data_IF_333373640067
#
_entry.id   IF_333373640067
#
_cell.length_a   1.000
_cell.length_b   1.000
_cell.length_c   1.000
_cell.angle_alpha   90.00
_cell.angle_beta   90.00
_cell.angle_gamma   90.00
#
_symmetry.space_group_name_H-M   'P 1'
#
loop_
_entity.id
_entity.type
_entity.pdbx_description
1 polymer ?
#
# COMPACT_ATOMS: atom_id res chain seq x y z
N UNK A 1 7.72 -2.00 -7.91
CA UNK A 1 8.17 -0.45 -7.53
C UNK A 1 9.22 -1.23 -6.33
N UNK A 2 10.41 -0.15 -6.26
CA UNK A 2 11.31 -0.44 -4.77
C UNK A 2 10.89 0.19 -3.61
N UNK A 3 11.15 0.32 -2.32
CA UNK A 3 10.99 1.11 -1.38
C UNK A 3 11.97 0.84 -0.37
N UNK A 4 12.26 2.02 0.74
CA UNK A 4 12.98 2.06 2.00
C UNK A 4 11.99 2.11 2.55
N UNK A 5 12.47 1.49 3.96
CA UNK A 5 11.82 1.47 5.33
C UNK A 5 12.40 1.56 6.32
N UNK A 6 11.89 2.45 7.33
CA UNK A 6 12.93 2.08 8.57
C UNK A 6 12.25 1.53 9.48
N UNK A 7 10.92 0.77 8.98
CA UNK A 7 10.40 -0.66 9.81
C UNK A 7 10.16 -1.52 8.89
N UNK A 8 10.88 -2.62 9.14
CA UNK A 8 10.78 -3.64 7.61
C UNK A 8 9.78 -4.80 8.55
N UNK A 9 9.26 -4.83 9.21
CA UNK A 9 8.29 -5.50 10.51
C UNK A 9 7.12 -4.79 9.90
N UNK A 10 6.88 -3.99 10.17
CA UNK A 10 5.53 -3.12 9.87
C UNK A 10 5.04 -2.97 7.65
N UNK A 11 6.28 -2.75 7.41
CA UNK A 11 6.38 -2.64 6.08
C UNK A 11 5.89 -4.04 5.28
N UNK A 12 6.51 -5.44 5.90
CA UNK A 12 5.99 -6.59 5.31
C UNK A 12 4.35 -7.03 6.04
N UNK A 13 4.31 -6.66 7.07
CA UNK A 13 3.10 -6.83 7.73
C UNK A 13 1.87 -6.06 6.81
N UNK A 14 1.98 -4.79 6.49
CA UNK A 14 1.36 -3.97 5.57
C UNK A 14 1.41 -4.89 4.18
N UNK A 15 2.38 -5.19 3.28
CA UNK A 15 2.33 -5.42 2.38
C UNK A 15 1.56 -6.95 1.80
N UNK A 16 1.68 -7.98 2.97
CA UNK A 16 1.50 -9.10 3.37
C UNK A 16 0.30 -9.46 3.58
N UNK A 17 -0.43 -8.67 4.39
CA UNK A 17 -1.56 -8.86 5.13
C UNK A 17 -2.74 -8.10 5.28
N UNK A 18 -2.47 -6.92 4.61
CA UNK A 18 -3.12 -5.83 4.22
C UNK A 18 -3.23 -5.99 3.00
N UNK A 19 -2.33 -6.03 1.82
CA UNK A 19 -2.39 -6.18 0.45
C UNK A 19 -2.41 -7.43 -0.19
N UNK A 20 -2.00 -8.03 0.81
CA UNK A 20 -2.40 -9.96 0.23
C UNK A 20 -1.20 -10.03 -0.52
N UNK A 21 -0.11 -9.53 -0.75
CA UNK A 21 1.48 -9.91 -1.51
C UNK A 21 1.73 -10.96 -0.71
N UNK A 22 2.58 -11.71 -1.27
CA UNK A 22 3.29 -12.93 -0.64
C UNK A 22 5.03 -12.79 -1.21
N UNK A 23 5.59 -13.04 0.28
CA UNK A 23 7.58 -13.35 -0.21
C UNK A 23 7.62 -14.48 -1.27
N UNK A 24 8.53 -13.57 -1.86
CA UNK A 24 9.12 -14.60 -3.18
C UNK A 24 10.70 -14.14 -2.73
N UNK A 25 11.49 -15.47 -3.77
CA UNK A 25 12.80 -15.34 -3.05
C UNK A 25 13.82 -14.61 -3.81
N UNK A 26 14.38 -13.88 -2.83
CA UNK A 26 15.62 -12.80 -3.06
C UNK A 26 16.91 -13.53 -2.50
N UNK A 27 17.34 -12.83 -3.47
CA UNK A 27 19.26 -12.62 -3.38
C UNK A 27 19.25 -12.39 -1.56
N UNK A 28 20.78 -13.10 -1.19
CA UNK A 28 21.26 -11.88 -0.04
C UNK A 28 21.88 -11.31 -0.70
N UNK A 29 21.68 -9.58 0.00
CA UNK A 29 22.34 -8.99 -0.61
C UNK A 29 23.38 -8.35 0.24
N UNK A 30 23.67 -8.67 1.77
CA UNK A 30 24.10 -8.36 2.81
C UNK A 30 23.20 -7.31 3.33
N UNK A 31 21.83 -7.25 3.44
CA UNK A 31 21.39 -5.69 3.58
C UNK A 31 19.90 -6.50 3.94
N UNK A 32 19.17 -6.65 5.22
CA UNK A 32 17.92 -6.78 5.31
C UNK A 32 16.43 -6.00 4.67
N UNK A 33 15.76 -6.69 3.86
CA UNK A 33 14.43 -6.40 2.76
C UNK A 33 13.99 -7.83 2.60
N UNK A 34 13.12 -7.56 2.20
CA UNK A 34 12.20 -8.35 0.99
C UNK A 34 11.98 -8.00 -0.34
N UNK A 35 11.64 -8.97 -1.38
CA UNK A 35 10.90 -9.67 -2.58
C UNK A 35 9.68 -9.55 -2.23
N UNK A 36 8.53 -9.23 -2.91
CA UNK A 36 7.14 -9.60 -2.54
C UNK A 36 6.15 -9.40 -3.86
N UNK A 37 5.51 -10.41 -4.09
CA UNK A 37 4.84 -10.95 -5.71
C UNK A 37 3.07 -11.16 -5.17
N UNK A 38 2.79 -10.95 -6.46
CA UNK A 38 1.22 -11.77 -6.63
C UNK A 38 1.08 -13.19 -5.92
N UNK A 39 0.19 -13.53 -5.32
CA UNK A 39 -0.17 -15.11 -5.05
C UNK A 39 -0.08 -15.65 -6.54
N UNK A 40 0.51 -16.96 -6.54
CA UNK A 40 0.55 -17.70 -8.02
C UNK A 40 1.85 -18.34 -8.29
N UNK A 41 1.87 -18.88 -9.35
CA UNK A 41 3.10 -19.37 -9.71
C UNK A 41 3.96 -18.83 -10.47
N UNK A 42 3.80 -17.54 -11.21
CA UNK A 42 4.69 -16.76 -11.16
C UNK A 42 5.86 -16.53 -10.81
N UNK A 43 6.22 -16.06 -9.29
CA UNK A 43 7.33 -16.23 -8.73
C UNK A 43 7.51 -14.64 -8.65
N UNK A 44 7.14 -14.06 -9.56
CA UNK A 44 7.83 -12.36 -9.67
C UNK A 44 7.60 -11.48 -8.73
N UNK A 45 8.65 -10.84 -8.32
CA UNK A 45 9.01 -10.16 -7.50
C UNK A 45 8.12 -8.28 -8.28
N UNK A 46 7.00 -7.75 -7.74
CA UNK A 46 6.55 -6.35 -7.69
C UNK A 46 6.90 -5.63 -6.74
N UNK A 47 7.43 -5.55 -5.80
CA UNK A 47 7.52 -4.62 -4.61
C UNK A 47 9.10 -5.51 -3.95
N UNK A 48 9.94 -4.70 -4.23
CA UNK A 48 11.37 -4.81 -3.59
C UNK A 48 10.98 -4.02 -2.08
N UNK A 49 11.77 -4.48 -1.22
CA UNK A 49 12.10 -3.49 0.41
C UNK A 49 12.80 -3.88 0.63
N UNK A 50 13.66 -2.70 0.84
CA UNK A 50 14.94 -1.91 1.55
C UNK A 50 15.01 -1.57 2.56
N UNK A 51 15.56 -2.21 3.86
CA UNK A 51 16.02 -1.78 5.28
C UNK A 51 17.49 -2.08 5.89
N UNK A 52 17.69 -1.00 6.72
CA UNK A 52 18.92 -1.44 7.21
C UNK A 52 19.92 -0.73 6.79
N UNK A 53 20.88 -0.25 6.45
CA UNK A 53 22.55 0.65 6.06
C UNK A 53 21.80 1.46 4.85
N UNK A 54 21.62 0.47 3.47
CA UNK A 54 21.15 0.75 2.16
C UNK A 54 19.54 1.82 2.01
N UNK A 55 18.81 1.57 3.34
CA UNK A 55 17.50 2.17 3.10
C UNK A 55 17.73 3.12 3.62
N UNK A 56 18.52 2.93 5.11
CA UNK A 56 18.55 4.66 6.24
C UNK A 56 19.76 5.31 6.07
N UNK A 57 20.73 5.12 5.15
CA UNK A 57 21.89 6.22 4.74
C UNK A 57 22.25 6.40 5.95
N UNK A 58 23.63 7.26 6.04
CA UNK A 58 24.29 8.35 6.49
C UNK A 58 22.89 8.99 7.44
N UNK A 59 22.08 9.56 7.52
CA UNK A 59 20.96 10.15 8.34
C UNK A 59 20.52 9.02 9.18
N UNK A 60 20.39 7.41 9.33
CA UNK A 60 20.50 6.91 10.11
C UNK A 60 18.82 7.16 10.24
N UNK A 61 17.84 7.71 9.02
CA UNK A 61 16.18 7.39 8.35
C UNK A 61 15.91 7.18 7.08
N UNK A 62 15.05 6.72 6.27
CA UNK A 62 14.81 7.22 5.31
C UNK A 62 13.82 8.25 5.48
N UNK A 63 13.57 8.92 4.52
CA UNK A 63 12.33 10.43 4.08
C UNK A 63 11.06 9.61 4.03
N UNK A 64 10.20 9.79 4.95
CA UNK A 64 9.06 9.62 4.32
C UNK A 64 8.27 10.04 2.98
N UNK A 65 7.09 9.45 2.59
CA UNK A 65 6.53 9.77 1.04
C UNK A 65 7.20 9.21 0.14
N UNK A 66 6.96 9.54 -0.97
CA UNK A 66 7.08 9.03 -2.63
C UNK A 66 7.68 10.35 -3.07
N UNK A 67 7.71 11.40 -2.79
CA UNK A 67 8.93 13.25 -3.42
C UNK A 67 7.54 13.11 -4.81
N UNK A 68 7.75 13.61 -5.41
CA UNK A 68 7.22 13.92 -6.59
C UNK A 68 6.00 12.96 -7.26
N UNK A 69 6.61 11.51 -7.13
CA UNK A 69 5.37 10.30 -6.96
C UNK A 69 4.32 10.31 -6.27
N UNK A 70 2.76 10.71 -6.76
CA UNK A 70 1.34 11.01 -6.26
C UNK A 70 1.36 9.69 -5.65
N UNK A 71 0.91 8.73 -6.47
CA UNK A 71 0.64 7.29 -6.07
C UNK A 71 1.18 5.99 -6.83
N UNK A 72 1.14 4.69 -6.51
CA UNK A 72 1.20 3.91 -6.65
C UNK A 72 0.14 3.08 -7.23
N UNK A 73 -0.15 2.52 -8.92
CA UNK A 73 -1.29 1.75 -8.96
C UNK A 73 -1.20 0.57 -9.10
N UNK A 74 -1.90 -0.34 -8.31
CA UNK A 74 -2.49 -2.11 -8.21
C UNK A 74 -3.66 -1.88 -8.58
N UNK A 75 -3.77 -2.95 -9.75
CA UNK A 75 -5.07 -3.49 -10.05
C UNK A 75 -5.35 -4.86 -9.14
N UNK A 76 -6.48 -4.52 -8.36
CA UNK A 76 -7.00 -5.81 -7.33
C UNK A 76 -8.43 -5.87 -7.75
N UNK A 77 -9.07 -7.26 -7.06
CA UNK A 77 -9.96 -7.78 -7.02
C UNK A 77 -10.42 -7.73 -5.46
N UNK A 78 -11.71 -7.63 -5.10
CA UNK A 78 -12.53 -8.26 -3.90
C UNK A 78 -12.20 -6.50 -2.96
N UNK A 79 -13.18 -5.56 -3.74
CA UNK A 79 -13.08 -4.45 -3.16
C UNK A 79 -13.39 -4.55 -1.38
N UNK A 80 -14.02 -4.60 -1.23
CA UNK A 80 -14.99 -4.81 0.24
C UNK A 80 -14.23 -5.32 1.66
N UNK A 81 -13.38 -6.72 0.89
CA UNK A 81 -12.22 -7.48 1.90
C UNK A 81 -10.92 -6.37 1.79
N UNK A 82 -10.97 -5.67 1.12
CA UNK A 82 -9.68 -4.74 1.34
C UNK A 82 -10.01 -3.75 2.44
N UNK A 83 -11.55 -3.41 2.31
CA UNK A 83 -11.87 -2.33 3.65
C UNK A 83 -12.17 -2.62 4.31
N UNK A 84 -12.46 -3.94 4.92
CA UNK A 84 -12.45 -5.00 5.84
C UNK A 84 -11.12 -5.03 6.51
N UNK A 85 -10.11 -5.49 5.44
CA UNK A 85 -8.53 -5.42 5.92
C UNK A 85 -7.88 -4.13 6.56
N UNK A 86 -8.29 -2.98 6.30
CA UNK A 86 -8.53 -1.74 6.62
C UNK A 86 -8.88 -1.80 7.94
N UNK A 87 -9.77 -1.51 7.86
CA UNK A 87 -10.83 -1.63 8.78
C UNK A 87 -10.13 -2.58 10.58
N UNK A 88 -9.80 -3.70 9.66
CA UNK A 88 -8.77 -4.71 10.90
C UNK A 88 -7.45 -3.86 11.43
N UNK A 89 -6.77 -3.55 10.25
CA UNK A 89 -5.64 -3.11 10.78
C UNK A 89 -5.91 -1.87 11.82
N UNK A 90 -6.67 -0.90 11.76
CA UNK A 90 -6.55 0.68 12.08
C UNK A 90 -6.56 1.42 11.03
N UNK A 91 -6.10 1.27 9.72
CA UNK A 91 -5.88 2.23 8.79
C UNK A 91 -6.80 2.98 8.50
N UNK A 92 -6.38 4.58 7.81
CA UNK A 92 -7.12 5.47 7.34
C UNK A 92 -7.22 5.09 5.67
N UNK A 93 -8.53 5.31 5.11
CA UNK A 93 -7.93 5.12 3.88
C UNK A 93 -9.33 6.23 3.06
N UNK A 94 -9.16 6.12 1.50
CA UNK A 94 -10.16 6.84 0.82
C UNK A 94 -10.71 6.26 -0.36
N UNK A 95 -11.95 6.46 -0.47
CA UNK A 95 -12.64 5.53 -1.54
C UNK A 95 -13.26 6.97 -3.08
N UNK A 96 -13.25 5.98 -3.94
CA UNK A 96 -12.88 7.06 -5.16
C UNK A 96 -14.09 6.14 -6.61
N UNK A 97 -14.49 6.90 -7.25
CA UNK A 97 -15.73 6.26 -8.27
C UNK A 97 -15.05 7.27 -9.71
N UNK A 98 -14.14 6.74 -10.20
CA UNK A 98 -13.81 7.93 -11.40
C UNK A 98 -14.81 7.84 -12.18
N UNK A 99 -15.07 9.49 -12.81
CA UNK A 99 -16.47 9.88 -13.28
C UNK A 99 -16.27 9.17 -14.57
N UNK A 100 -17.72 9.04 -14.95
CA UNK A 100 -18.08 8.54 -15.94
C UNK A 100 -17.33 7.00 -16.10
N UNK A 101 -17.32 6.19 -15.44
CA UNK A 101 -16.72 4.79 -15.81
C UNK A 101 -17.37 3.72 -14.59
N UNK A 102 -16.66 2.32 -14.58
CA UNK A 102 -17.18 1.23 -13.64
C UNK A 102 -15.97 1.44 -12.62
N UNK A 103 -14.86 2.11 -12.84
CA UNK A 103 -13.69 2.32 -12.08
C UNK A 103 -13.99 2.73 -10.89
N UNK A 104 -13.34 2.00 -9.67
CA UNK A 104 -14.00 1.73 -8.19
C UNK A 104 -12.04 2.09 -7.86
N UNK A 105 -11.78 2.77 -6.92
CA UNK A 105 -11.08 3.29 -6.11
C UNK A 105 -10.39 2.65 -4.40
N UNK A 106 -9.29 2.56 -3.81
CA UNK A 106 -8.99 2.36 -2.62
C UNK A 106 -7.67 3.25 -2.60
N UNK A 107 -7.48 4.22 -2.04
CA UNK A 107 -6.17 4.89 -1.47
C UNK A 107 -6.15 4.82 -0.36
N UNK A 108 -4.70 4.61 -0.10
CA UNK A 108 -4.29 3.95 1.31
C UNK A 108 -2.47 4.05 1.26
N UNK A 109 -2.23 4.26 2.34
CA UNK A 109 -0.33 4.88 2.58
C UNK A 109 -0.29 3.37 3.50
N UNK A 110 1.41 3.04 2.87
CA UNK A 110 2.00 1.97 3.33
C UNK A 110 2.64 2.97 4.60
N UNK A 111 3.63 2.27 5.76
CA UNK A 111 4.13 2.77 7.04
C UNK A 111 5.32 3.50 6.82
N UNK A 112 5.54 3.40 5.67
CA UNK A 112 6.77 4.84 4.83
C UNK A 112 6.03 5.48 3.89
N UNK A 113 4.80 5.85 4.16
CA UNK A 113 4.32 7.48 3.69
C UNK A 113 3.73 7.42 2.11
N UNK A 114 3.96 5.50 1.14
CA UNK A 114 3.64 5.77 -0.22
C UNK A 114 2.66 5.57 -0.04
N UNK A 115 1.97 6.28 -1.03
CA UNK A 115 0.40 5.96 -1.37
C UNK A 115 0.28 5.07 -2.16
N UNK A 116 -0.73 4.10 -2.06
CA UNK A 116 -1.06 3.11 -3.03
C UNK A 116 -2.50 3.67 -3.73
N UNK A 117 -3.15 3.37 -4.72
CA UNK A 117 -4.16 3.22 -5.45
C UNK A 117 -4.58 1.83 -5.64
N UNK A 118 -5.07 1.42 -5.03
CA UNK A 118 -6.08 0.27 -5.80
C UNK A 118 -6.82 0.34 -6.32
N UNK A 119 -6.80 -0.06 -7.44
CA UNK A 119 -7.92 -0.17 -8.66
C UNK A 119 -8.84 -1.44 -8.82
N UNK A 120 -10.42 -1.22 -8.99
CA UNK A 120 -11.37 -2.00 -8.99
C UNK A 120 -12.00 -2.00 -10.51
N UNK A 121 -12.21 -3.39 -10.99
CA UNK A 121 -13.25 -2.92 -12.07
C UNK A 121 -15.13 -2.92 -11.63
N UNK A 122 -15.52 -1.93 -10.90
CA UNK A 122 -16.85 -2.00 -10.21
C UNK A 122 -17.58 -2.74 -10.39
N UNK A 123 -17.71 -2.66 -11.92
CA UNK A 123 -18.76 -4.11 -12.83
C UNK A 123 -18.94 -5.42 -12.10
N UNK A 124 -17.70 -5.93 -11.81
CA UNK A 124 -17.44 -7.28 -11.20
C UNK A 124 -17.54 -7.34 -10.11
N UNK A 125 -17.30 -5.99 -8.91
CA UNK A 125 -17.33 -5.99 -7.79
C UNK A 125 -18.60 -6.04 -7.30
N UNK A 126 -18.68 -6.78 -5.96
CA UNK A 126 -19.95 -6.97 -5.08
C UNK A 126 -19.99 -6.58 -3.95
N UNK A 127 -21.28 -5.36 -3.54
CA UNK A 127 -22.03 -4.57 -2.59
C UNK A 127 -22.09 -3.05 -3.20
N UNK A 128 -21.80 -2.92 -1.93
CA UNK A 128 -22.19 -1.38 -2.37
C UNK A 128 -21.09 -0.35 -2.77
N UNK A 129 -21.25 0.74 -4.00
CA UNK A 129 -20.42 1.35 -4.32
C UNK A 129 -19.57 2.12 -3.08
N UNK A 130 -18.36 3.12 -3.96
CA UNK A 130 -17.80 3.98 -3.01
C UNK A 130 -18.69 4.63 -2.04
N UNK A 131 -17.89 4.54 -1.45
CA UNK A 131 -18.60 5.91 -0.13
C UNK A 131 -17.53 7.45 -0.43
N UNK A 132 -18.38 8.36 -1.26
CA UNK A 132 -17.68 9.55 -1.20
C UNK A 132 -18.37 10.36 -0.32
N UNK A 133 -18.60 10.24 0.94
CA UNK A 133 -19.39 11.37 1.63
C UNK A 133 -18.07 12.00 2.27
N UNK A 134 -18.24 12.75 3.24
CA UNK A 134 -17.14 14.22 3.04
C UNK A 134 -16.14 12.98 4.11
N UNK A 135 -14.60 13.39 4.33
CA UNK A 135 -14.05 12.61 5.15
C UNK A 135 -13.44 11.51 5.09
N UNK A 136 -14.44 10.71 3.97
CA UNK A 136 -14.35 8.98 3.01
C UNK A 136 -13.89 9.49 1.46
N UNK A 137 -14.55 10.07 0.91
CA UNK A 137 -13.92 10.60 -0.50
C UNK A 137 -12.77 10.85 -0.31
N UNK A 138 -11.96 10.62 -1.86
CA UNK A 138 -10.64 11.02 -1.89
C UNK A 138 -10.65 12.14 -2.86
N UNK A 139 -9.44 13.20 -2.31
CA UNK A 139 -9.03 14.40 -2.70
C UNK A 139 -8.46 15.01 -3.18
N UNK A 140 -7.94 14.79 -4.68
CA UNK A 140 -6.61 14.76 -5.29
C UNK A 140 -5.92 15.87 -4.65
N UNK A 141 -4.33 15.66 -4.52
CA UNK A 141 -3.24 16.62 -3.77
C UNK A 141 -3.71 16.91 -2.39
N UNK A 142 -4.30 16.13 -1.61
CA UNK A 142 -4.93 16.04 -0.50
C UNK A 142 -4.09 14.77 0.52
N UNK A 143 -3.42 14.46 1.68
CA UNK A 143 -2.86 13.83 2.05
C UNK A 143 -3.22 13.46 3.44
N UNK A 144 -3.67 12.18 3.58
CA UNK A 144 -4.49 11.63 4.92
C UNK A 144 -3.45 10.98 6.01
N UNK A 145 -1.99 11.41 5.51
CA UNK A 145 -0.95 9.78 6.09
C UNK A 145 -0.87 11.34 7.10
N UNK A 146 -0.60 10.56 8.48
CA UNK A 146 -0.03 11.20 9.92
C UNK A 146 0.84 9.99 10.08
N UNK A 147 2.38 9.81 10.35
CA UNK A 147 2.91 9.41 10.89
C UNK A 147 3.02 8.91 11.94
N UNK A 148 2.20 10.07 13.20
CA UNK A 148 2.41 9.84 14.52
C UNK A 148 0.97 9.36 14.65
N UNK A 149 0.07 8.95 14.29
CA UNK A 149 -0.89 8.26 14.46
C UNK A 149 -1.15 6.94 13.44
N UNK A 150 -0.08 6.73 12.66
CA UNK A 150 -0.28 4.74 12.01
C UNK A 150 0.05 4.55 12.53
N UNK A 151 -1.14 2.99 12.50
CA UNK A 151 -1.08 1.95 13.10
C UNK A 151 0.35 1.07 13.36
N UNK A 152 0.49 0.24 14.46
CA UNK A 152 1.76 -0.33 14.45
C UNK A 152 1.34 -2.16 13.73
N UNK A 153 1.66 -1.83 12.64
CA UNK A 153 1.54 -3.21 12.15
C UNK A 153 2.75 -4.45 12.70
N UNK A 154 2.57 -5.57 12.82
CA UNK A 154 3.22 -6.75 12.86
C UNK A 154 2.59 -8.06 12.35
#
# INVERSE_FOLDING_TARGET
MSIKTNDLTATLAFYTKVIGLVSVSRPDFGYPGAWLGVPGPSGHAIVHIYAGGPALGSAGATVLGSGAIDHVTLTCHDFRGFIDRFTAAGLQWREFLVPGTTTWQLFVFDPSGVQLELSFDGSTETGPPPDLSPGRGYVAGTSFFDPATYPKLS
#
